data_IF_796946466187
#
_entry.id   IF_796946466187
#
_cell.length_a   1.000
_cell.length_b   1.000
_cell.length_c   1.000
_cell.angle_alpha   90.00
_cell.angle_beta   90.00
_cell.angle_gamma   90.00
#
_symmetry.space_group_name_H-M   'P 1'
#
loop_
_entity.id
_entity.type
_entity.pdbx_description
1 polymer ?
#
# COMPACT_ATOMS: atom_id res chain seq x y z
N UNK A 1 61.63 -43.37 24.30
CA UNK A 1 62.26 -42.36 25.07
C UNK A 1 61.73 -41.49 24.16
N UNK A 2 60.88 -40.61 24.32
CA UNK A 2 59.76 -40.31 25.49
C UNK A 2 58.71 -38.68 24.72
N UNK A 3 58.26 -38.72 25.95
CA UNK A 3 56.83 -37.87 25.20
C UNK A 3 57.50 -36.08 24.93
N UNK A 4 56.28 -35.28 24.30
CA UNK A 4 55.89 -34.10 24.78
C UNK A 4 54.78 -33.83 23.83
N UNK A 5 53.66 -33.34 24.56
CA UNK A 5 52.48 -32.97 23.97
C UNK A 5 52.23 -31.32 24.33
N UNK A 6 51.32 -30.82 22.99
CA UNK A 6 50.63 -29.87 23.18
C UNK A 6 49.49 -30.06 23.09
N UNK A 7 48.26 -30.15 23.38
CA UNK A 7 47.01 -29.89 22.77
C UNK A 7 45.96 -28.65 22.95
N UNK A 8 45.72 -28.07 21.73
CA UNK A 8 44.91 -27.17 21.47
C UNK A 8 43.54 -27.63 21.41
N UNK A 9 42.19 -27.00 22.54
CA UNK A 9 41.30 -27.18 21.91
C UNK A 9 40.45 -26.31 20.58
N UNK A 10 39.64 -27.34 20.14
CA UNK A 10 38.91 -26.52 19.27
C UNK A 10 36.92 -26.67 19.99
N UNK A 11 37.16 -25.25 19.76
CA UNK A 11 35.92 -25.07 20.09
C UNK A 11 35.04 -25.13 19.11
N UNK A 12 33.67 -25.84 19.23
CA UNK A 12 32.77 -25.69 18.20
C UNK A 12 32.04 -25.02 18.36
N UNK A 13 31.80 -23.40 17.28
CA UNK A 13 30.74 -22.61 17.34
C UNK A 13 29.80 -23.08 16.30
N UNK A 14 29.41 -23.39 16.05
CA UNK A 14 28.26 -23.34 14.49
C UNK A 14 28.38 -22.58 14.03
N UNK A 15 28.52 -22.10 13.33
CA UNK A 15 28.16 -20.74 11.92
C UNK A 15 26.88 -21.40 11.72
N UNK A 16 26.33 -20.21 11.37
CA UNK A 16 24.43 -20.35 11.07
C UNK A 16 24.89 -20.32 9.54
N UNK A 17 24.71 -21.37 8.59
CA UNK A 17 23.95 -21.61 7.34
C UNK A 17 23.99 -20.68 6.34
N UNK A 18 24.32 -20.02 5.69
CA UNK A 18 25.62 -18.90 4.45
C UNK A 18 24.32 -19.15 3.41
N UNK A 19 24.18 -20.16 3.14
CA UNK A 19 23.67 -20.44 1.59
C UNK A 19 21.75 -20.59 1.86
N UNK A 20 21.02 -20.60 2.88
CA UNK A 20 19.68 -20.29 3.13
C UNK A 20 19.90 -18.76 3.00
N UNK A 21 20.01 -17.71 3.72
CA UNK A 21 20.07 -16.20 3.48
C UNK A 21 20.35 -16.23 1.85
N UNK A 22 21.35 -16.54 1.16
CA UNK A 22 21.83 -16.35 -0.21
C UNK A 22 20.70 -16.26 -0.82
N UNK A 23 19.60 -17.98 -0.51
CA UNK A 23 18.74 -17.84 -1.61
C UNK A 23 17.15 -17.26 -1.36
N UNK A 24 17.22 -16.61 0.27
CA UNK A 24 16.85 -15.51 0.20
C UNK A 24 16.73 -14.46 -0.34
N UNK A 25 18.04 -13.69 -0.14
CA UNK A 25 18.28 -12.87 -1.51
C UNK A 25 18.37 -12.89 -2.71
N UNK A 26 18.21 -13.66 -3.01
CA UNK A 26 18.04 -14.42 -4.99
C UNK A 26 16.64 -13.75 -5.52
N UNK A 27 15.50 -14.08 -4.33
CA UNK A 27 13.73 -14.60 -4.15
C UNK A 27 13.60 -12.24 -3.73
N UNK A 28 14.11 -11.85 -2.92
CA UNK A 28 14.44 -10.82 -2.45
C UNK A 28 14.57 -9.77 -4.00
N UNK A 29 15.66 -9.70 -4.59
CA UNK A 29 15.63 -9.19 -6.18
C UNK A 29 14.87 -8.90 -7.08
N UNK A 30 13.52 -9.28 -6.62
CA UNK A 30 12.57 -9.41 -7.68
C UNK A 30 11.24 -9.02 -7.08
N UNK A 31 10.78 -8.71 -5.54
CA UNK A 31 9.54 -7.93 -5.35
C UNK A 31 9.75 -7.32 -4.19
N UNK A 32 10.50 -6.57 -4.18
CA UNK A 32 11.11 -4.60 -3.58
C UNK A 32 11.33 -3.59 -4.52
N UNK A 33 10.31 -2.78 -5.02
CA UNK A 33 10.66 -1.58 -6.03
C UNK A 33 9.48 -0.23 -5.86
N UNK A 34 9.07 -0.58 -4.32
CA UNK A 34 8.11 0.56 -4.29
C UNK A 34 8.09 0.94 -2.93
N UNK A 35 7.92 2.28 -2.95
CA UNK A 35 6.98 2.84 -1.31
C UNK A 35 6.78 2.00 -0.26
N UNK A 36 7.70 1.56 0.96
CA UNK A 36 6.99 0.64 2.04
C UNK A 36 6.23 1.82 3.32
N UNK A 37 5.33 0.53 3.81
CA UNK A 37 4.20 0.93 4.58
C UNK A 37 5.09 0.00 5.95
N UNK A 38 5.11 0.60 6.96
CA UNK A 38 5.75 -0.44 8.14
C UNK A 38 4.87 -0.33 9.34
N UNK A 39 3.69 -0.66 9.84
CA UNK A 39 2.63 -0.95 11.05
C UNK A 39 3.37 -1.50 12.05
N UNK A 40 3.50 -0.97 13.00
CA UNK A 40 4.05 -1.88 14.79
C UNK A 40 2.92 -1.11 15.48
N UNK A 41 1.66 -2.73 15.66
CA UNK A 41 0.93 -2.75 16.82
C UNK A 41 1.50 -3.52 18.05
N UNK A 42 1.32 -2.77 19.23
CA UNK A 42 1.45 -3.12 20.90
C UNK A 42 0.49 -3.59 21.42
N UNK A 43 0.50 -3.94 22.40
CA UNK A 43 -0.56 -4.22 23.78
C UNK A 43 -2.48 -4.61 23.34
N UNK A 44 -2.54 -5.41 23.91
CA UNK A 44 -3.63 -5.19 24.16
C UNK A 44 -4.13 -5.01 25.43
N UNK A 45 -3.99 -4.02 25.62
CA UNK A 45 -4.92 -3.25 26.63
C UNK A 45 -6.02 -2.86 26.35
N UNK A 46 -7.35 -3.95 26.84
CA UNK A 46 -8.59 -3.66 27.05
C UNK A 46 -8.96 -2.77 28.32
N UNK A 47 -8.90 -1.62 27.14
CA UNK A 47 -9.82 -0.57 28.22
C UNK A 47 -11.15 -0.29 27.51
N UNK A 48 -11.88 -1.47 29.01
CA UNK A 48 -13.65 -1.33 29.21
C UNK A 48 -13.77 0.15 28.93
N UNK A 49 -13.74 1.09 28.67
CA UNK A 49 -14.72 2.47 28.78
C UNK A 49 -15.17 2.91 27.70
N UNK A 50 -16.81 1.98 28.51
CA UNK A 50 -18.17 2.42 27.97
C UNK A 50 -18.62 3.73 28.15
N UNK A 51 -18.43 5.07 27.09
CA UNK A 51 -18.60 5.79 27.71
C UNK A 51 -19.76 6.18 25.84
N UNK A 52 -21.24 6.23 26.27
CA UNK A 52 -22.06 6.38 25.45
C UNK A 52 -21.98 7.71 25.17
N UNK A 53 -21.42 8.33 23.91
CA UNK A 53 -21.70 9.58 23.51
C UNK A 53 -22.72 10.10 22.79
N UNK A 54 -23.83 10.74 22.80
CA UNK A 54 -24.98 11.16 22.13
C UNK A 54 -24.74 11.50 20.54
N UNK A 55 -25.56 11.45 20.16
CA UNK A 55 -25.60 11.67 18.44
C UNK A 55 -26.02 13.36 18.04
N UNK A 56 -25.11 13.27 17.58
CA UNK A 56 -24.83 15.19 17.33
C UNK A 56 -25.00 15.15 15.96
N UNK A 57 -26.20 15.57 15.35
CA UNK A 57 -26.31 17.02 14.00
C UNK A 57 -25.67 17.19 13.54
N UNK A 58 -24.85 17.21 12.33
CA UNK A 58 -23.77 17.11 10.97
C UNK A 58 -24.44 18.97 10.92
N UNK A 59 -24.45 19.83 10.79
CA UNK A 59 -23.95 20.90 10.42
C UNK A 59 -23.65 21.52 8.88
N UNK A 60 -24.69 21.60 8.16
CA UNK A 60 -24.42 21.70 6.82
C UNK A 60 -23.59 23.04 6.37
N UNK A 61 -22.26 23.00 5.92
CA UNK A 61 -21.22 23.53 5.45
C UNK A 61 -19.97 23.57 5.64
N UNK A 62 -19.04 22.63 4.12
CA UNK A 62 -17.98 22.77 4.45
C UNK A 62 -17.23 23.49 3.96
N UNK A 63 -16.14 24.51 4.25
CA UNK A 63 -15.11 25.00 3.84
C UNK A 63 -14.30 24.47 2.76
N UNK A 64 -13.26 25.34 1.75
CA UNK A 64 -13.00 24.94 0.65
C UNK A 64 -11.69 23.94 0.57
N UNK A 65 -11.49 22.94 0.13
CA UNK A 65 -10.64 21.86 -0.09
C UNK A 65 -9.66 22.44 -0.33
N UNK A 66 -8.14 21.91 0.57
CA UNK A 66 -6.92 22.15 0.12
C UNK A 66 -6.46 21.29 -1.13
N UNK A 67 -5.74 21.95 -1.47
CA UNK A 67 -5.17 21.44 -3.12
C UNK A 67 -4.44 20.56 -2.45
N UNK A 68 -4.35 19.25 -3.15
CA UNK A 68 -4.08 17.89 -2.85
C UNK A 68 -2.39 17.76 -4.04
N UNK A 69 -1.43 17.41 -3.00
CA UNK A 69 -0.12 16.64 -3.59
C UNK A 69 -0.46 15.69 -4.38
N UNK A 70 -0.22 15.07 -5.27
CA UNK A 70 -0.57 13.95 -6.25
C UNK A 70 -0.13 12.48 -5.66
N UNK A 71 0.78 12.03 -4.20
CA UNK A 71 1.39 11.29 -4.14
C UNK A 71 1.09 10.48 -2.33
N UNK A 72 -0.07 11.24 -1.82
CA UNK A 72 -0.38 10.73 -0.05
C UNK A 72 -1.02 9.41 -0.64
N UNK A 73 -0.48 8.23 0.09
CA UNK A 73 -1.54 6.66 0.30
C UNK A 73 -2.40 7.71 1.26
N UNK A 74 -3.60 7.00 1.62
CA UNK A 74 -4.74 7.42 3.10
C UNK A 74 -4.23 6.76 4.33
N UNK A 75 -3.18 5.81 4.41
CA UNK A 75 -2.71 5.27 5.96
C UNK A 75 -1.83 6.87 6.13
N UNK A 76 -1.70 7.80 5.31
CA UNK A 76 -0.23 8.99 5.54
C UNK A 76 -0.56 9.60 5.81
N UNK A 77 -1.74 10.03 5.89
CA UNK A 77 -2.48 11.18 6.33
C UNK A 77 -2.51 11.65 7.80
N UNK A 78 -1.72 11.69 8.48
CA UNK A 78 -1.41 11.76 9.51
C UNK A 78 -1.84 13.22 9.91
N UNK A 79 -1.14 14.25 9.42
CA UNK A 79 -1.19 15.67 8.89
C UNK A 79 -2.67 16.24 8.97
N UNK A 80 -3.71 15.57 8.37
CA UNK A 80 -5.60 15.73 8.01
C UNK A 80 -6.43 15.35 9.39
N UNK A 81 -7.06 16.56 9.52
CA UNK A 81 -8.02 15.80 10.21
C UNK A 81 -9.39 15.25 9.20
N UNK A 82 -9.40 14.01 10.24
CA UNK A 82 -10.26 13.51 9.22
C UNK A 82 -11.61 12.78 10.47
N UNK A 83 -12.56 13.60 10.23
CA UNK A 83 -13.85 12.83 11.10
C UNK A 83 -13.65 13.82 12.50
N UNK A 84 -12.88 14.91 11.98
CA UNK A 84 -12.71 16.01 13.31
C UNK A 84 -11.50 15.08 14.58
N UNK A 85 -10.63 14.05 13.88
CA UNK A 85 -9.76 13.29 14.98
C UNK A 85 -8.44 13.72 13.88
N UNK A 86 -7.53 13.64 15.09
CA UNK A 86 -6.01 13.55 14.30
C UNK A 86 -5.73 12.15 15.12
N UNK A 87 -4.25 11.73 14.79
CA UNK A 87 -3.22 10.31 15.18
C UNK A 87 -2.73 11.61 16.64
N UNK A 88 -2.44 10.94 17.69
CA UNK A 88 -2.05 11.34 19.04
C UNK A 88 -0.58 12.14 18.70
N UNK A 89 0.08 11.50 17.47
CA UNK A 89 1.39 11.75 17.31
C UNK A 89 1.48 11.42 15.81
N UNK A 90 2.37 12.89 15.21
CA UNK A 90 2.48 12.41 13.82
C UNK A 90 3.70 13.42 13.79
N UNK A 91 4.83 12.97 12.92
CA UNK A 91 5.37 13.28 12.17
C UNK A 91 5.85 13.74 10.99
N UNK A 92 5.70 15.39 10.79
CA UNK A 92 5.55 16.16 9.54
C UNK A 92 6.32 15.02 8.07
N UNK A 93 5.38 15.49 7.31
CA UNK A 93 6.14 14.31 5.90
C UNK A 93 7.42 14.88 5.47
N UNK A 94 8.62 13.56 5.12
CA UNK A 94 9.86 14.19 4.46
C UNK A 94 9.53 13.79 3.47
N UNK A 95 10.16 14.25 2.63
CA UNK A 95 10.79 13.92 1.19
C UNK A 95 11.76 12.90 0.72
N UNK A 96 12.51 12.03 0.36
CA UNK A 96 13.07 11.31 0.18
C UNK A 96 14.20 11.32 1.37
N UNK A 97 13.14 10.28 2.36
CA UNK A 97 14.29 10.52 3.87
C UNK A 97 15.34 9.41 3.82
N UNK A 98 16.46 9.33 4.78
CA UNK A 98 17.58 8.91 4.77
C UNK A 98 17.21 7.68 5.80
N UNK A 99 17.93 6.85 5.68
CA UNK A 99 18.33 5.89 6.35
C UNK A 99 17.87 5.86 7.86
N UNK A 100 18.83 7.28 8.68
CA UNK A 100 18.81 7.73 9.67
C UNK A 100 17.56 7.90 10.12
N UNK A 101 16.33 9.11 9.28
CA UNK A 101 15.56 8.91 9.55
C UNK A 101 14.45 7.92 9.84
N UNK A 102 14.54 6.57 8.68
CA UNK A 102 13.58 5.45 9.36
C UNK A 102 14.29 5.27 10.48
N UNK A 103 15.63 4.63 11.02
CA UNK A 103 15.49 4.26 12.40
C UNK A 103 15.54 4.99 13.32
N UNK A 104 15.25 6.48 13.29
CA UNK A 104 14.97 6.86 14.37
C UNK A 104 13.71 6.60 14.32
N UNK A 105 12.27 7.16 13.62
CA UNK A 105 11.34 6.69 13.68
C UNK A 105 10.72 5.18 14.50
N UNK A 106 11.80 5.05 13.66
CA UNK A 106 11.25 3.20 13.93
C UNK A 106 12.18 2.81 15.31
N UNK A 107 12.43 3.74 16.04
CA UNK A 107 13.20 3.73 17.57
C UNK A 107 11.77 4.76 18.77
N UNK A 108 11.81 5.67 18.11
CA UNK A 108 10.35 6.68 18.62
C UNK A 108 9.36 5.89 18.62
N UNK A 109 9.01 4.97 17.89
CA UNK A 109 7.71 4.16 17.77
C UNK A 109 7.59 3.16 18.52
N UNK A 110 8.72 2.40 18.78
CA UNK A 110 8.85 1.34 19.90
C UNK A 110 8.86 2.11 21.25
N UNK A 111 9.62 3.03 21.42
CA UNK A 111 9.54 3.94 22.89
C UNK A 111 8.44 4.33 23.56
N UNK A 112 7.47 4.69 22.04
CA UNK A 112 6.27 5.30 22.33
C UNK A 112 5.42 3.72 22.94
N UNK A 113 5.22 3.24 22.21
CA UNK A 113 4.80 1.58 22.04
C UNK A 113 5.09 0.95 23.54
N UNK A 114 6.14 0.97 24.16
CA UNK A 114 6.67 0.42 25.03
C UNK A 114 5.81 1.32 26.48
N UNK A 115 6.05 2.88 26.11
CA UNK A 115 5.62 3.42 27.18
C UNK A 115 4.12 3.35 27.45
N UNK A 116 3.28 3.02 26.51
CA UNK A 116 1.91 2.52 26.36
C UNK A 116 1.10 4.08 26.17
N UNK A 117 1.66 4.95 25.46
CA UNK A 117 0.83 6.28 24.98
C UNK A 117 0.64 5.76 23.74
N UNK A 118 1.04 4.95 22.94
CA UNK A 118 0.08 4.48 21.87
C UNK A 118 -0.42 2.93 21.77
N UNK A 119 -1.01 2.29 20.84
CA UNK A 119 -1.44 0.98 21.18
C UNK A 119 -0.62 0.58 19.31
N UNK A 120 -0.46 1.77 18.42
CA UNK A 120 -0.04 1.51 17.51
C UNK A 120 0.54 2.75 16.97
N UNK A 121 1.56 2.08 15.82
CA UNK A 121 2.67 3.00 15.05
C UNK A 121 2.43 2.92 13.96
N UNK A 122 2.42 3.94 13.00
CA UNK A 122 2.55 3.73 11.28
C UNK A 122 3.63 4.32 11.01
N UNK A 123 4.62 3.77 10.31
CA UNK A 123 5.64 4.66 9.50
C UNK A 123 5.86 4.12 8.17
N UNK A 124 6.48 5.48 7.11
CA UNK A 124 6.21 5.12 6.12
C UNK A 124 7.74 5.38 5.40
N UNK A 125 7.72 4.97 4.11
CA UNK A 125 9.29 4.85 3.48
C UNK A 125 9.62 5.17 2.35
N UNK A 126 9.76 6.36 1.32
CA UNK A 126 9.76 6.08 -0.11
C UNK A 126 10.60 6.23 -0.92
N UNK A 127 11.98 6.17 -0.04
CA UNK A 127 13.14 5.61 -0.57
C UNK A 127 12.93 4.66 -1.96
N UNK A 128 12.74 3.90 -1.90
CA UNK A 128 12.46 2.40 -2.58
C UNK A 128 11.44 3.24 -4.07
N UNK A 129 10.62 4.23 -3.99
CA UNK A 129 9.80 4.71 -5.29
C UNK A 129 10.40 5.84 -5.94
N UNK A 130 11.61 6.64 -4.90
CA UNK A 130 11.96 7.60 -5.65
C UNK A 130 13.48 7.29 -6.22
N UNK A 131 14.08 5.93 -5.87
CA UNK A 131 14.86 5.42 -7.04
C UNK A 131 14.67 4.81 -7.77
N UNK A 132 13.31 3.75 -7.82
CA UNK A 132 12.86 3.48 -8.86
C UNK A 132 12.27 4.59 -9.93
N UNK A 133 11.84 5.45 -10.01
CA UNK A 133 11.78 6.34 -10.36
C UNK A 133 12.75 7.05 -11.24
N UNK A 134 13.63 7.87 -10.25
CA UNK A 134 14.86 8.21 -11.05
C UNK A 134 15.45 6.95 -12.00
N UNK A 135 15.89 5.95 -11.10
CA UNK A 135 16.42 5.34 -11.83
C UNK A 135 16.35 3.85 -12.75
N UNK A 136 15.16 3.18 -12.77
CA UNK A 136 14.46 2.33 -13.03
C UNK A 136 14.59 1.26 -11.87
N UNK A 137 12.97 0.58 -12.19
CA UNK A 137 13.52 -0.81 -11.56
C UNK A 137 14.20 -1.66 -11.18
N UNK A 138 14.82 -1.96 -11.75
CA UNK A 138 16.07 -2.96 -11.98
C UNK A 138 17.86 -2.42 -12.29
N UNK A 139 17.67 -0.86 -11.30
CA UNK A 139 18.98 -0.11 -11.33
C UNK A 139 19.91 -0.81 -9.64
N UNK A 140 20.81 -0.21 -9.95
CA UNK A 140 21.35 -0.58 -9.10
C UNK A 140 21.33 0.25 -7.44
N UNK A 141 20.56 1.61 -7.48
CA UNK A 141 20.42 2.31 -6.64
C UNK A 141 18.78 1.94 -6.14
N UNK A 142 18.06 1.58 -6.83
CA UNK A 142 17.09 0.73 -5.93
C UNK A 142 17.33 -0.43 -5.17
N UNK A 143 18.44 -1.22 -5.89
CA UNK A 143 18.98 -2.70 -4.62
C UNK A 143 19.76 -1.97 -3.42
N UNK A 144 20.05 -0.56 -4.02
CA UNK A 144 20.56 -0.21 -2.42
C UNK A 144 19.71 0.36 -1.35
N UNK A 145 18.65 0.84 -2.02
CA UNK A 145 17.72 1.05 -1.34
C UNK A 145 17.32 0.25 -0.35
N UNK A 146 17.04 -1.18 -1.27
CA UNK A 146 16.39 -2.55 -0.59
C UNK A 146 17.32 -2.37 0.28
N UNK A 147 18.58 -2.67 0.50
CA UNK A 147 19.66 -2.84 1.43
C UNK A 147 19.85 -2.47 2.45
N UNK A 148 19.22 -0.69 2.34
CA UNK A 148 18.90 0.07 3.17
C UNK A 148 17.82 0.06 3.93
N UNK A 149 16.28 -0.50 3.92
CA UNK A 149 15.49 -0.88 4.31
C UNK A 149 16.20 -2.30 5.32
N UNK A 150 16.71 -3.24 4.53
CA UNK A 150 16.96 -4.31 5.07
C UNK A 150 17.44 -4.25 6.37
N UNK A 151 18.36 -3.47 6.02
CA UNK A 151 19.33 -2.91 7.45
C UNK A 151 18.56 -1.57 8.39
N UNK A 152 17.79 -1.23 8.46
CA UNK A 152 16.39 -0.79 9.20
C UNK A 152 15.84 -1.88 9.84
N UNK A 153 15.65 -2.76 9.24
CA UNK A 153 14.91 -3.96 9.63
C UNK A 153 15.45 -4.80 10.44
N UNK A 154 17.10 -5.09 10.30
CA UNK A 154 17.55 -5.68 11.12
C UNK A 154 17.77 -4.86 12.37
N UNK A 155 17.66 -3.53 12.81
CA UNK A 155 18.20 -2.95 13.44
C UNK A 155 16.32 -2.84 14.27
N UNK A 156 15.13 -2.63 13.72
CA UNK A 156 13.74 -3.10 14.40
C UNK A 156 13.70 -4.48 15.59
N UNK A 157 14.69 -5.74 14.56
CA UNK A 157 14.65 -6.86 15.36
C UNK A 157 15.34 -6.68 16.22
N UNK A 158 16.43 -5.95 16.34
CA UNK A 158 17.62 -6.17 17.53
C UNK A 158 17.03 -5.06 18.72
N UNK A 159 16.08 -4.23 18.72
CA UNK A 159 15.47 -3.59 19.45
C UNK A 159 14.24 -3.88 19.86
N UNK A 160 13.66 -4.84 19.36
CA UNK A 160 12.26 -5.77 19.65
C UNK A 160 12.96 -6.84 20.66
N UNK A 161 13.70 -7.20 20.20
CA UNK A 161 14.59 -8.07 21.22
C UNK A 161 15.40 -7.45 22.60
N UNK A 162 16.30 -6.47 22.54
CA UNK A 162 16.50 -5.99 23.88
C UNK A 162 15.61 -5.55 24.65
N UNK A 163 14.75 -4.69 23.99
CA UNK A 163 13.39 -4.31 24.68
C UNK A 163 12.18 -5.61 25.58
N UNK A 164 13.02 -6.48 24.84
CA UNK A 164 11.81 -8.05 25.40
C UNK A 164 10.50 -7.95 24.76
N UNK A 165 10.18 -7.44 23.77
CA UNK A 165 8.59 -6.90 22.90
C UNK A 165 8.38 -7.94 21.91
N UNK A 166 9.56 -8.85 22.16
CA UNK A 166 8.86 -9.85 20.49
C UNK A 166 7.77 -10.69 20.79
N UNK A 167 7.06 -10.62 22.07
CA UNK A 167 6.08 -11.43 22.18
C UNK A 167 4.76 -10.55 22.03
N UNK A 168 5.26 -9.81 22.25
CA UNK A 168 4.12 -8.20 22.37
C UNK A 168 3.72 -7.46 21.31
N UNK A 169 4.58 -7.54 19.91
CA UNK A 169 4.42 -6.58 19.55
C UNK A 169 3.93 -7.20 17.98
N UNK A 170 2.70 -6.96 17.20
CA UNK A 170 2.79 -7.76 15.77
C UNK A 170 3.17 -6.53 14.97
N UNK A 171 4.37 -6.57 13.65
CA UNK A 171 4.64 -5.63 12.50
C UNK A 171 4.05 -5.98 11.57
N UNK A 172 3.64 -5.68 10.75
CA UNK A 172 3.42 -5.81 9.10
C UNK A 172 3.72 -4.57 8.48
N UNK A 173 4.64 -5.02 7.43
CA UNK A 173 5.18 -4.72 6.49
C UNK A 173 4.78 -4.81 4.89
N UNK A 174 4.03 -3.72 4.04
CA UNK A 174 3.85 -3.59 2.97
C UNK A 174 4.17 -2.52 2.38
N UNK A 175 3.61 -2.66 1.06
CA UNK A 175 3.99 -1.41 -0.29
C UNK A 175 2.24 -1.45 -0.64
N UNK A 176 2.26 0.28 -1.10
CA UNK A 176 1.00 0.65 -1.70
C UNK A 176 0.63 -0.11 -3.04
N UNK A 177 2.31 -0.40 -3.51
CA UNK A 177 1.93 -0.06 -5.67
C UNK A 177 3.70 -1.20 -5.99
N UNK A 178 3.81 -1.21 -7.34
CA UNK A 178 4.93 -1.63 -8.08
C UNK A 178 5.47 -0.92 -8.75
N UNK A 179 6.18 -1.21 -9.35
CA UNK A 179 6.73 -0.16 -10.23
C UNK A 179 7.31 -0.80 -11.96
N UNK A 180 7.18 -0.33 -12.75
CA UNK A 180 7.16 -0.54 -14.40
C UNK A 180 8.57 0.17 -14.76
N UNK A 181 9.37 -0.24 -15.74
CA UNK A 181 10.43 0.17 -16.38
C UNK A 181 9.40 1.44 -17.62
N UNK A 182 9.69 2.62 -17.56
CA UNK A 182 8.70 3.67 -19.13
C UNK A 182 10.53 3.62 -20.33
N UNK A 183 10.29 3.72 -21.21
CA UNK A 183 10.74 3.63 -22.01
C UNK A 183 10.34 5.10 -23.40
N UNK A 184 11.27 6.08 -22.87
CA UNK A 184 10.81 7.58 -23.85
C UNK A 184 10.56 7.95 -25.07
N UNK A 185 11.61 7.48 -25.47
CA UNK A 185 11.78 7.75 -27.02
C UNK A 185 11.03 6.17 -27.65
N UNK A 186 10.67 5.17 -27.38
CA UNK A 186 9.96 4.04 -28.06
C UNK A 186 7.78 4.45 -27.48
N UNK A 187 7.73 4.49 -26.61
CA UNK A 187 6.58 4.10 -25.58
C UNK A 187 6.06 5.35 -25.13
N UNK A 188 5.71 6.56 -25.94
CA UNK A 188 5.14 7.70 -25.67
C UNK A 188 4.10 8.18 -26.44
N UNK A 189 2.57 8.18 -25.48
CA UNK A 189 1.63 8.40 -26.49
C UNK A 189 1.26 10.15 -26.42
N UNK A 190 1.84 10.75 -27.25
CA UNK A 190 1.49 12.37 -27.72
C UNK A 190 -0.13 12.52 -27.95
N UNK A 191 -0.77 13.22 -27.48
CA UNK A 191 -2.20 13.22 -26.95
C UNK A 191 -2.42 14.35 -28.42
N UNK A 192 -1.83 15.77 -28.02
CA UNK A 192 -1.74 16.24 -29.13
C UNK A 192 -1.61 16.27 -30.99
N UNK A 193 -1.00 14.94 -31.20
CA UNK A 193 -1.38 14.30 -32.32
C UNK A 193 -2.07 13.47 -32.45
N UNK A 194 -3.50 13.41 -32.05
CA UNK A 194 -4.39 12.83 -32.41
C UNK A 194 -5.86 13.34 -32.22
N UNK A 195 -5.58 14.48 -30.95
CA UNK A 195 -6.88 14.82 -30.78
C UNK A 195 -6.22 16.92 -30.80
N UNK A 196 -7.17 18.10 -30.72
CA UNK A 196 -7.02 19.30 -30.42
C UNK A 196 -7.27 19.42 -28.91
N UNK A 197 -6.03 19.98 -28.42
CA UNK A 197 -6.01 20.55 -27.11
C UNK A 197 -6.82 21.46 -26.72
N UNK A 198 -7.18 22.48 -27.35
CA UNK A 198 -8.29 23.22 -27.28
C UNK A 198 -9.22 22.57 -26.98
N UNK A 199 -10.16 21.14 -27.61
CA UNK A 199 -11.41 21.20 -27.64
C UNK A 199 -11.52 20.24 -25.66
N UNK A 200 -9.93 20.15 -24.72
CA UNK A 200 -10.06 19.77 -23.82
C UNK A 200 -10.09 20.57 -22.56
N UNK A 201 -11.20 20.95 -21.55
CA UNK A 201 -11.71 21.58 -21.17
C UNK A 201 -10.37 21.45 -19.48
N UNK A 202 -10.04 20.10 -19.26
CA UNK A 202 -8.90 20.04 -18.34
C UNK A 202 -8.64 18.49 -18.34
N UNK A 203 -7.21 18.23 -18.08
CA UNK A 203 -6.44 17.25 -17.89
C UNK A 203 -5.89 17.37 -16.65
N UNK A 204 -5.65 15.86 -16.19
CA UNK A 204 -5.41 15.80 -15.12
C UNK A 204 -3.83 14.39 -14.80
N UNK A 205 -2.95 14.94 -14.51
CA UNK A 205 -1.93 13.65 -14.63
C UNK A 205 -1.47 13.74 -16.04
N UNK A 206 -0.14 12.75 -15.82
CA UNK A 206 0.22 12.42 -17.55
C UNK A 206 0.98 10.58 -17.01
N UNK A 207 1.04 10.27 -17.79
CA UNK A 207 2.17 8.72 -17.61
C UNK A 207 0.61 7.43 -17.78
N UNK A 208 0.69 6.54 -16.60
CA UNK A 208 0.01 5.31 -17.08
C UNK A 208 -1.60 5.79 -17.08
N UNK A 209 -1.88 6.68 -16.06
CA UNK A 209 -3.48 7.37 -16.46
C UNK A 209 -3.52 8.74 -16.70
N UNK A 210 -4.73 8.87 -17.41
CA UNK A 210 -4.32 10.42 -17.82
C UNK A 210 -5.84 10.59 -17.78
N UNK A 211 -6.82 11.62 -16.89
CA UNK A 211 -8.24 11.80 -16.81
C UNK A 211 -8.39 13.24 -17.58
N UNK A 212 -9.31 13.05 -18.72
CA UNK A 212 -9.87 14.14 -19.33
C UNK A 212 -11.19 14.97 -19.76
N UNK A 213 -11.87 16.09 -19.64
CA UNK A 213 -12.39 16.29 -19.72
C UNK A 213 -13.24 17.16 -20.57
N UNK A 214 -13.19 16.83 -22.14
CA UNK A 214 -13.68 17.67 -23.04
C UNK A 214 -14.65 19.03 -22.93
N UNK A 215 -14.98 19.28 -23.84
CA UNK A 215 -16.12 20.04 -23.99
C UNK A 215 -17.04 19.46 -24.28
N UNK A 216 -18.13 19.20 -24.03
CA UNK A 216 -19.47 18.79 -24.01
C UNK A 216 -19.93 18.05 -25.84
N UNK A 217 -19.67 19.39 -26.40
CA UNK A 217 -19.70 19.06 -28.27
C UNK A 217 -18.69 18.72 -28.79
N UNK A 218 -17.76 18.33 -27.87
CA UNK A 218 -16.20 17.51 -28.55
C UNK A 218 -16.26 16.35 -27.80
N UNK A 219 -16.88 15.58 -26.81
CA UNK A 219 -16.85 14.78 -26.39
C UNK A 219 -16.78 13.03 -27.10
N UNK A 220 -18.00 13.28 -28.43
CA UNK A 220 -17.78 12.22 -29.11
C UNK A 220 -16.54 12.43 -29.88
N UNK A 221 -15.84 13.59 -30.61
CA UNK A 221 -14.83 13.27 -31.68
C UNK A 221 -13.87 13.13 -30.58
N UNK A 222 -13.39 13.13 -29.45
CA UNK A 222 -12.48 13.34 -28.83
C UNK A 222 -12.16 11.61 -28.12
N UNK A 223 -13.53 11.20 -28.06
CA UNK A 223 -13.40 10.15 -27.60
C UNK A 223 -13.11 8.88 -29.25
N UNK A 224 -14.38 9.01 -29.98
CA UNK A 224 -13.46 8.35 -31.17
C UNK A 224 -12.39 8.51 -31.66
N UNK A 225 -11.45 9.66 -31.48
CA UNK A 225 -10.08 9.82 -32.29
C UNK A 225 -9.00 8.84 -31.15
N UNK A 226 -9.38 9.26 -29.89
CA UNK A 226 -8.50 8.76 -29.21
C UNK A 226 -8.44 6.91 -29.09
N UNK A 227 -9.99 6.45 -28.99
CA UNK A 227 -10.38 4.80 -29.25
C UNK A 227 -9.50 4.39 -30.22
N UNK A 228 -9.23 5.07 -31.13
CA UNK A 228 -7.92 4.35 -32.37
C UNK A 228 -6.58 4.08 -31.83
N UNK A 229 -6.26 4.64 -30.48
CA UNK A 229 -4.77 5.10 -30.07
C UNK A 229 -4.39 3.97 -29.77
N UNK A 230 -3.64 3.15 -30.49
CA UNK A 230 -3.04 1.93 -29.88
C UNK A 230 -1.95 1.93 -28.89
N UNK A 231 -1.98 0.87 -28.10
CA UNK A 231 -1.13 0.73 -26.96
C UNK A 231 -2.10 1.94 -25.37
N UNK A 232 -2.99 2.06 -25.23
CA UNK A 232 -3.63 2.39 -24.66
C UNK A 232 -5.43 1.86 -24.42
N UNK A 233 -6.01 1.75 -23.35
CA UNK A 233 -7.37 2.21 -23.62
C UNK A 233 -8.12 3.39 -23.13
N UNK A 234 -9.10 3.80 -24.05
CA UNK A 234 -9.87 5.07 -23.35
C UNK A 234 -11.28 4.49 -22.75
N UNK A 235 -11.76 4.39 -21.97
CA UNK A 235 -12.95 4.23 -21.16
C UNK A 235 -13.47 5.53 -20.82
N UNK A 236 -15.42 5.48 -21.77
CA UNK A 236 -16.06 6.28 -21.13
C UNK A 236 -16.07 5.79 -19.54
N UNK A 237 -16.77 6.69 -18.87
CA UNK A 237 -16.79 6.24 -17.09
C UNK A 237 -17.69 5.44 -16.76
N UNK A 238 -18.42 4.89 -18.10
CA UNK A 238 -19.71 3.43 -17.58
C UNK A 238 -18.29 2.59 -18.19
N UNK A 239 -17.77 2.37 -19.04
CA UNK A 239 -17.12 1.74 -19.67
C UNK A 239 -15.70 0.95 -18.48
N UNK A 240 -15.48 1.74 -17.87
CA UNK A 240 -14.07 1.86 -16.71
C UNK A 240 -14.66 0.00 -16.20
N UNK A 241 -13.97 -0.62 -15.90
CA UNK A 241 -13.90 -2.00 -15.62
C UNK A 241 -14.72 -1.92 -14.12
N UNK A 242 -15.50 -2.79 -13.69
CA UNK A 242 -16.12 -2.95 -12.78
C UNK A 242 -15.03 -3.21 -11.17
N UNK A 243 -14.13 -4.86 -12.06
CA UNK A 243 -12.94 -4.62 -10.80
C UNK A 243 -12.08 -3.67 -10.60
N UNK A 244 -12.31 -2.42 -10.84
CA UNK A 244 -11.11 -1.34 -10.58
C UNK A 244 -12.32 -0.46 -9.36
N UNK A 245 -12.92 -0.82 -9.35
CA UNK A 245 -14.31 -0.02 -8.27
C UNK A 245 -13.95 1.29 -8.26
N UNK A 246 -14.00 2.43 -9.48
CA UNK A 246 -13.61 3.22 -9.77
C UNK A 246 -14.20 4.40 -9.99
N UNK A 247 -15.09 3.84 -11.28
CA UNK A 247 -16.46 4.54 -11.88
C UNK A 247 -17.15 5.12 -10.89
N UNK A 248 -17.72 4.69 -9.79
CA UNK A 248 -18.42 5.55 -8.86
C UNK A 248 -18.00 6.44 -8.36
N UNK A 249 -16.78 6.75 -8.38
CA UNK A 249 -16.15 7.78 -7.46
C UNK A 249 -16.43 9.00 -7.71
N UNK A 250 -16.81 10.24 -7.38
CA UNK A 250 -17.08 11.82 -7.22
C UNK A 250 -16.49 12.38 -8.17
N UNK A 251 -14.91 12.38 -8.17
CA UNK A 251 -13.88 12.95 -9.04
C UNK A 251 -13.54 12.16 -10.37
N UNK A 252 -14.18 11.09 -10.66
CA UNK A 252 -13.39 10.06 -11.96
C UNK A 252 -14.21 11.12 -13.27
N UNK A 253 -13.13 11.44 -14.02
CA UNK A 253 -13.64 12.20 -15.54
C UNK A 253 -14.61 11.21 -16.23
N UNK A 254 -15.15 12.18 -17.81
CA UNK A 254 -15.72 11.70 -18.64
C UNK A 254 -15.05 10.42 -19.40
N UNK A 255 -13.86 11.18 -19.43
CA UNK A 255 -12.54 10.13 -20.32
C UNK A 255 -11.52 9.50 -19.65
N UNK A 256 -11.39 8.06 -19.34
CA UNK A 256 -9.72 7.80 -18.71
C UNK A 256 -9.46 6.98 -19.51
N UNK A 257 -8.34 7.46 -19.65
CA UNK A 257 -7.05 6.97 -20.51
C UNK A 257 -6.48 5.76 -19.64
N UNK A 258 -5.94 4.40 -20.21
CA UNK A 258 -4.78 3.53 -19.18
C UNK A 258 -4.02 3.33 -20.20
N UNK A 259 -2.74 3.41 -20.31
CA UNK A 259 -1.70 2.88 -20.96
C UNK A 259 -1.39 1.55 -20.69
N UNK A 260 -1.15 0.52 -21.29
CA UNK A 260 -0.56 -0.72 -21.36
C UNK A 260 0.99 -0.14 -20.12
N UNK A 261 1.51 -1.48 -20.16
CA UNK A 261 3.34 -1.25 -19.05
C UNK A 261 4.24 -0.61 -20.01
N UNK A 262 4.72 0.17 -19.37
CA UNK A 262 5.66 0.94 -20.30
C UNK A 262 5.32 2.06 -20.93
N UNK A 263 4.79 2.46 -21.52
CA UNK A 263 4.01 3.49 -22.01
C UNK A 263 3.66 4.59 -21.56
N UNK A 264 3.47 5.27 -21.93
CA UNK A 264 3.65 6.75 -20.79
C UNK A 264 2.31 7.71 -21.79
N UNK A 265 1.52 8.10 -21.49
CA UNK A 265 0.93 9.15 -21.70
C UNK A 265 1.18 10.75 -21.40
N UNK A 266 1.11 11.35 -22.37
CA UNK A 266 1.69 13.08 -22.45
C UNK A 266 0.43 13.85 -22.92
N UNK A 267 0.85 15.22 -22.69
CA UNK A 267 -0.12 16.41 -23.95
C UNK A 267 0.49 16.17 -25.45
N UNK A 268 2.38 16.19 -24.73
CA UNK A 268 3.13 16.46 -25.60
C UNK A 268 4.46 16.17 -25.19
N UNK A 269 5.53 15.78 -25.91
CA UNK A 269 6.88 14.53 -25.14
C UNK A 269 7.93 16.02 -25.11
N UNK A 270 7.78 16.94 -25.98
CA UNK A 270 8.48 18.44 -25.89
C UNK A 270 8.53 19.31 -24.77
N UNK A 271 7.36 18.45 -24.02
CA UNK A 271 7.41 19.60 -22.38
C UNK A 271 7.48 18.33 -21.08
N UNK A 272 8.08 17.13 -21.71
CA UNK A 272 8.55 15.67 -20.66
C UNK A 272 10.14 16.79 -19.96
N UNK A 273 10.27 17.13 -18.38
CA UNK A 273 11.42 16.94 -18.05
C UNK A 273 13.02 16.20 -19.08
N UNK A 274 13.25 16.52 -19.78
CA UNK A 274 15.18 15.47 -20.02
C UNK A 274 15.58 16.06 -18.93
N UNK A 275 16.89 15.72 -18.50
CA UNK A 275 18.27 15.65 -17.95
C UNK A 275 19.44 15.76 -19.09
N UNK A 276 20.06 17.02 -19.48
CA UNK A 276 21.32 16.34 -20.23
C UNK A 276 21.89 15.43 -19.00
N UNK A 277 22.78 14.73 -19.65
CA UNK A 277 23.69 14.10 -19.57
C UNK A 277 24.81 14.05 -19.92
N UNK A 278 25.69 13.88 -19.23
CA UNK A 278 27.30 14.01 -19.71
C UNK A 278 27.58 13.81 -20.63
N UNK A 279 27.12 12.57 -21.44
CA UNK A 279 27.36 12.05 -22.57
C UNK A 279 26.31 12.69 -23.65
N UNK A 280 25.56 13.88 -22.94
CA UNK A 280 25.13 14.81 -24.47
C UNK A 280 24.00 14.15 -24.94
N UNK A 281 23.40 13.10 -24.17
CA UNK A 281 21.95 12.49 -24.81
C UNK A 281 20.97 13.11 -23.79
N UNK A 282 19.74 13.50 -24.34
CA UNK A 282 18.17 13.70 -23.84
C UNK A 282 18.51 12.69 -22.82
N UNK A 283 18.39 12.31 -21.65
CA UNK A 283 17.70 11.17 -20.87
C UNK A 283 17.03 11.94 -20.21
N UNK A 284 15.58 11.20 -20.13
CA UNK A 284 14.32 11.33 -19.67
C UNK A 284 14.89 11.47 -17.93
N UNK A 285 13.64 12.75 -17.16
CA UNK A 285 14.17 12.67 -15.74
C UNK A 285 13.60 11.61 -14.96
N UNK A 286 12.90 10.81 -15.13
CA UNK A 286 12.33 8.95 -14.81
C UNK A 286 12.96 7.96 -15.81
N UNK A 287 12.64 7.03 -15.09
CA UNK A 287 13.11 5.83 -15.68
C UNK A 287 11.74 4.45 -15.35
N UNK A 288 11.21 4.77 -14.25
CA UNK A 288 10.30 4.01 -13.37
C UNK A 288 9.10 4.68 -13.34
N UNK A 289 8.11 4.18 -13.91
CA UNK A 289 6.71 4.71 -13.03
C UNK A 289 5.56 3.53 -12.88
N UNK A 290 4.74 4.18 -12.25
CA UNK A 290 3.78 2.84 -11.57
C UNK A 290 1.96 3.64 -11.64
N UNK A 291 1.23 2.65 -11.45
CA UNK A 291 -0.13 3.88 -11.44
C UNK A 291 -1.31 2.93 -13.20
N UNK A 292 -0.12 1.91 -13.31
CA UNK A 292 -0.82 1.21 -14.52
C UNK A 292 -1.98 -0.23 -14.13
N UNK A 293 -2.77 -0.52 -14.75
CA UNK A 293 -3.67 -1.77 -13.99
C UNK A 293 -3.18 -2.36 -13.34
N UNK A 294 -4.15 -2.83 -12.14
CA UNK A 294 -3.29 -3.25 -10.84
C UNK A 294 -3.66 -4.88 -10.88
N UNK A 295 -3.47 -5.67 -12.17
CA UNK A 295 -3.36 -6.97 -12.24
C UNK A 295 -1.81 -7.38 -12.46
N UNK A 296 -1.91 -6.17 -13.67
CA UNK A 296 0.20 -6.45 -13.82
C UNK A 296 0.79 -6.66 -12.44
N UNK A 297 1.88 -7.99 -12.63
CA UNK A 297 2.74 -8.06 -12.00
C UNK A 297 3.77 -7.14 -11.64
N UNK A 298 4.19 -6.27 -12.00
CA UNK A 298 5.38 -4.95 -11.76
C UNK A 298 4.13 -3.89 -10.97
N UNK A 299 2.92 -4.05 -10.92
CA UNK A 299 2.26 -3.12 -10.42
C UNK A 299 1.85 -3.90 -9.03
N UNK A 300 2.14 -5.08 -8.50
CA UNK A 300 2.19 -5.37 -7.07
C UNK A 300 2.82 -5.22 -6.10
N UNK A 301 2.13 -4.92 -4.99
CA UNK A 301 3.39 -4.46 -3.95
C UNK A 301 3.44 -6.19 -3.45
N UNK A 302 4.10 -5.46 -1.93
CA UNK A 302 4.21 -6.99 -1.42
C UNK A 302 4.02 -6.82 0.09
N UNK A 303 3.75 -7.81 0.61
CA UNK A 303 3.16 -8.00 2.13
C UNK A 303 3.61 -8.92 2.66
N UNK A 304 4.12 -8.78 4.05
CA UNK A 304 5.13 -9.13 5.06
C UNK A 304 4.17 -8.63 6.39
N UNK A 305 4.26 -9.68 7.56
CA UNK A 305 3.54 -10.06 8.83
C UNK A 305 4.09 -11.15 9.74
N UNK A 306 4.85 -10.46 10.84
CA UNK A 306 5.52 -11.17 11.91
C UNK A 306 5.00 -10.69 12.96
N UNK A 307 4.74 -12.37 14.10
CA UNK A 307 3.96 -10.71 15.89
C UNK A 307 3.24 -12.43 16.09
N UNK A 308 3.11 -11.91 17.26
CA UNK A 308 2.53 -13.12 18.41
C UNK A 308 0.71 -13.40 17.54
N UNK A 309 0.21 -12.84 16.58
CA UNK A 309 -0.80 -13.24 16.03
C UNK A 309 -1.01 -13.88 14.56
N UNK A 310 0.41 -13.60 14.52
CA UNK A 310 0.28 -13.91 12.80
C UNK A 310 0.90 -15.34 12.77
N UNK A 311 0.33 -16.55 12.14
CA UNK A 311 1.01 -18.02 11.82
C UNK A 311 2.69 -17.82 11.24
N UNK A 312 3.68 -18.25 12.20
CA UNK A 312 4.86 -18.75 11.79
C UNK A 312 5.10 -19.29 10.49
N UNK A 313 5.89 -19.18 9.51
CA UNK A 313 6.41 -19.90 8.18
C UNK A 313 5.03 -20.11 7.35
N UNK A 314 4.27 -19.12 7.15
CA UNK A 314 2.96 -19.11 6.30
C UNK A 314 3.05 -18.07 4.65
N UNK A 315 3.13 -18.96 3.94
CA UNK A 315 3.45 -18.65 2.49
C UNK A 315 1.77 -18.28 2.67
N UNK A 316 1.16 -17.25 1.85
CA UNK A 316 -0.02 -16.63 1.61
C UNK A 316 -0.37 -16.43 -0.22
N UNK A 317 -1.65 -16.99 -0.40
CA UNK A 317 -1.75 -16.34 -1.54
C UNK A 317 -1.57 -15.43 -1.42
N UNK A 318 -2.32 -14.63 -3.09
CA UNK A 318 -2.38 -13.18 -2.69
C UNK A 318 -3.45 -12.03 -2.67
N UNK A 319 -3.13 -11.43 -1.35
CA UNK A 319 -4.20 -10.56 -0.53
C UNK A 319 -4.73 -9.19 -1.56
N UNK A 320 -5.70 -8.62 -1.28
CA UNK A 320 -5.68 -6.85 -2.15
C UNK A 320 -5.18 -6.06 -0.51
N UNK A 321 -4.76 -5.04 -0.92
CA UNK A 321 -4.37 -3.75 -0.40
C UNK A 321 -5.32 -3.50 0.74
N UNK A 322 -6.85 -3.39 0.46
CA UNK A 322 -7.98 -2.87 0.71
C UNK A 322 -8.54 -3.86 2.06
N UNK A 323 -7.40 -5.65 2.31
CA UNK A 323 -7.74 -6.35 3.30
C UNK A 323 -6.99 -5.80 4.70
N UNK A 324 -6.20 -5.37 4.23
CA UNK A 324 -4.91 -4.88 5.45
C UNK A 324 -5.62 -4.27 6.53
N UNK A 325 -6.38 -3.65 6.41
CA UNK A 325 -7.26 -2.63 7.11
C UNK A 325 -8.21 -3.95 8.05
N UNK A 326 -8.69 -4.85 7.84
CA UNK A 326 -9.28 -5.58 8.42
C UNK A 326 -8.11 -6.14 9.53
N UNK A 327 -6.82 -6.68 8.55
CA UNK A 327 -5.89 -7.34 9.89
C UNK A 327 -5.47 -6.29 10.72
N UNK A 328 -5.02 -4.99 10.34
CA UNK A 328 -5.03 -4.21 11.73
C UNK A 328 -5.87 -3.72 12.63
N UNK A 329 -7.12 -3.67 12.25
CA UNK A 329 -8.47 -3.39 13.17
C UNK A 329 -8.25 -4.86 13.86
N UNK A 330 -8.09 -6.15 13.85
CA UNK A 330 -8.56 -7.54 14.26
C UNK A 330 -6.77 -7.76 15.42
N UNK A 331 -5.74 -7.30 14.63
CA UNK A 331 -4.39 -7.07 15.68
C UNK A 331 -4.53 -6.18 16.92
N UNK A 332 -5.37 -4.74 16.94
CA UNK A 332 -5.34 -3.77 17.65
C UNK A 332 -6.59 -4.30 18.48
N UNK A 333 -7.67 -5.14 18.18
CA UNK A 333 -8.91 -5.56 18.79
C UNK A 333 -9.95 -4.54 18.67
N UNK A 334 -10.24 -3.68 17.96
CA UNK A 334 -10.75 -2.56 17.54
C UNK A 334 -11.91 -3.34 16.40
N UNK A 335 -12.96 -2.75 16.26
CA UNK A 335 -14.43 -3.25 15.47
C UNK A 335 -13.82 -2.45 14.38
N UNK A 336 -13.87 -3.20 13.22
CA UNK A 336 -13.31 -2.04 11.59
C UNK A 336 -14.73 -1.23 11.48
N UNK A 337 -14.67 -0.27 11.06
CA UNK A 337 -15.40 0.49 10.28
C UNK A 337 -16.29 -0.03 8.58
N UNK A 338 -16.88 0.10 8.43
CA UNK A 338 -17.61 -0.38 7.10
C UNK A 338 -16.60 -0.12 5.94
N UNK A 339 -16.09 -1.47 5.30
CA UNK A 339 -15.10 -1.18 4.28
C UNK A 339 -15.17 -2.61 3.40
N UNK A 340 -14.37 -2.38 2.45
CA UNK A 340 -14.26 -3.17 1.33
C UNK A 340 -13.21 -4.24 0.87
N UNK A 341 -12.59 -4.63 2.16
CA UNK A 341 -11.67 -5.60 2.32
C UNK A 341 -12.49 -6.66 2.59
N UNK A 342 -11.96 -8.03 2.52
CA UNK A 342 -12.87 -9.21 2.76
C UNK A 342 -12.01 -10.22 3.82
N UNK A 343 -12.50 -10.29 5.10
CA UNK A 343 -11.63 -11.13 6.24
C UNK A 343 -11.60 -12.18 5.41
N UNK A 344 -12.35 -13.28 4.58
CA UNK A 344 -11.61 -14.70 3.89
C UNK A 344 -10.14 -14.75 3.40
N UNK A 345 -9.87 -13.45 2.85
CA UNK A 345 -8.95 -13.56 2.29
C UNK A 345 -7.67 -13.54 3.43
N UNK A 346 -7.70 -13.06 4.48
CA UNK A 346 -6.22 -12.61 5.00
C UNK A 346 -6.97 -13.62 6.87
N UNK A 347 -7.99 -13.72 6.72
CA UNK A 347 -8.23 -14.66 8.18
C UNK A 347 -7.20 -15.79 8.48
N UNK A 348 -6.75 -16.63 7.21
CA UNK A 348 -5.63 -17.75 7.60
C UNK A 348 -4.78 -17.55 7.74
N UNK A 349 -4.03 -16.07 7.80
CA UNK A 349 -2.78 -15.89 8.18
C UNK A 349 -2.47 -15.54 9.85
N UNK A 350 -3.59 -15.82 10.51
CA UNK A 350 -3.72 -15.22 12.17
C UNK A 350 -3.75 -16.77 12.46
N UNK A 351 -3.03 -16.81 13.72
CA UNK A 351 -2.82 -17.75 14.94
C UNK A 351 -3.88 -17.82 15.86
N UNK A 352 -5.13 -18.83 15.34
CA UNK A 352 -6.13 -18.83 16.37
C UNK A 352 -7.65 -18.46 15.92
N UNK A 353 -8.54 -19.03 15.88
CA UNK A 353 -10.27 -18.25 15.41
C UNK A 353 -10.04 -18.01 16.62
N UNK A 354 -9.96 -16.57 16.73
CA UNK A 354 -10.70 -15.78 17.62
C UNK A 354 -11.87 -14.70 16.81
N UNK A 355 -12.87 -15.81 16.41
CA UNK A 355 -14.00 -15.15 15.74
C UNK A 355 -14.64 -14.66 16.67
N UNK A 356 -14.67 -13.32 16.46
CA UNK A 356 -15.55 -12.67 17.30
C UNK A 356 -16.94 -12.85 16.31
N UNK A 357 -18.09 -13.41 17.28
CA UNK A 357 -18.95 -13.72 16.52
C UNK A 357 -19.45 -12.36 15.48
N UNK A 358 -19.63 -12.32 13.98
CA UNK A 358 -20.46 -11.44 13.32
C UNK A 358 -21.47 -11.66 14.04
N UNK A 359 -22.20 -10.36 14.42
CA UNK A 359 -23.27 -9.62 14.92
C UNK A 359 -24.46 -10.17 14.06
N UNK A 360 -25.08 -11.41 14.64
CA UNK A 360 -26.01 -12.13 13.69
C UNK A 360 -27.00 -11.16 13.19
N UNK A 361 -27.14 -11.11 12.29
CA UNK A 361 -28.34 -9.88 11.69
C UNK A 361 -29.42 -10.57 12.02
N UNK A 362 -30.68 -9.37 12.67
CA UNK A 362 -31.36 -9.95 13.40
C UNK A 362 -32.65 -10.54 12.68
N UNK A 363 -32.37 -11.21 11.12
CA UNK A 363 -32.93 -11.52 10.27
C UNK A 363 -32.90 -13.00 10.73
N UNK A 364 -31.98 -13.36 11.36
CA UNK A 364 -31.74 -15.31 10.97
C UNK A 364 -32.47 -15.45 12.21
N UNK A 365 -32.42 -14.92 13.38
CA UNK A 365 -33.50 -15.25 15.08
C UNK A 365 -34.74 -15.35 14.21
N UNK A 366 -35.38 -13.85 13.61
CA UNK A 366 -36.57 -14.14 12.74
C UNK A 366 -37.06 -15.11 12.31
N UNK A 367 -36.34 -15.63 11.40
CA UNK A 367 -36.87 -16.55 10.11
C UNK A 367 -36.43 -18.21 11.19
N UNK A 368 -36.20 -18.60 12.21
CA UNK A 368 -35.83 -19.79 13.14
C UNK A 368 -37.18 -19.50 14.19
N UNK A 369 -37.67 -18.54 14.04
CA UNK A 369 -38.77 -18.66 15.33
C UNK A 369 -40.21 -18.50 14.40
N UNK A 370 -40.20 -17.51 13.02
CA UNK A 370 -41.35 -18.45 12.07
C UNK A 370 -41.86 -19.53 11.84
N UNK A 371 -40.43 -19.99 11.72
CA UNK A 371 -40.35 -21.92 11.47
C UNK A 371 -41.16 -22.40 12.42
N UNK A 372 -40.32 -22.31 13.55
CA UNK A 372 -40.46 -22.88 14.66
C UNK A 372 -42.33 -22.70 15.33
N UNK A 373 -42.84 -21.04 15.18
CA UNK A 373 -44.23 -20.63 14.95
C UNK A 373 -45.09 -22.29 13.99
N UNK A 374 -44.63 -21.53 12.99
CA UNK A 374 -45.37 -22.31 11.71
C UNK A 374 -45.54 -23.86 12.17
N UNK A 375 -44.51 -24.57 12.63
CA UNK A 375 -44.44 -26.10 12.96
C UNK A 375 -45.32 -26.21 13.88
N UNK A 376 -45.38 -25.60 15.17
CA UNK A 376 -46.64 -25.46 16.44
C UNK A 376 -48.29 -25.40 16.09
N UNK A 377 -47.81 -24.42 14.87
CA UNK A 377 -49.52 -24.38 14.52
C UNK A 377 -50.27 -25.42 13.13
N UNK A 378 -49.21 -26.19 12.63
CA UNK A 378 -49.31 -27.36 11.70
C UNK A 378 -49.73 -28.39 12.71
N UNK A 379 -49.29 -29.28 13.84
CA UNK A 379 -49.51 -29.78 14.67
C UNK A 379 -51.08 -29.78 15.22
N UNK A 380 -51.64 -28.52 15.14
CA UNK A 380 -52.85 -28.70 16.13
C UNK A 380 -53.84 -27.97 15.14
N UNK A 381 -53.47 -28.40 13.95
CA UNK A 381 -55.39 -28.53 13.05
C UNK A 381 -55.61 -30.04 12.36
#
# INVERSE_FOLDING_TARGET
>A
MTQTTTRHRTVNDSIPDLPRLRRLLHAWNFCILCSCHLVISGFRTIHLHQESAPAFAIPTAMPPPPTLLPHHSPIISCEVEILGVRPSFCEEYVYNPSEKNLTDSISNALNILRSGEADMAAIYYEKIDVEGHHFGPNSHQVRTAVRQLDLAMQTLNNKIKETNMANQLNVVLFSDHGMTTIQWMEKVIELDKYISMSDIVKMMDRGPVVNLWPHDQKYQKVYAALSQVPNMRVYARQEIPERFHYKGGKFVSPLTLVAEPGWFITENKTRLPYWKNDSGEASAWQNGWHGYDNEYLDMRGFFLATGPDFKRNCRAAPIRSVDVYNLMCWTLGVDPLPNNGSWARVEYLLNGSGGRAQPATPWTCCMVLLGVLLAICYENI
#
